data_IF_673880493450
#
_entry.id   IF_673880493450
#
_cell.length_a   1.000
_cell.length_b   1.000
_cell.length_c   1.000
_cell.angle_alpha   90.00
_cell.angle_beta   90.00
_cell.angle_gamma   90.00
#
_symmetry.space_group_name_H-M   'P 1'
#
loop_
_entity.id
_entity.type
_entity.pdbx_description
1 polymer ?
#
# COMPACT_ATOMS: atom_id res chain seq x y z
N UNK A 1 -1.36 22.00 -5.29
CA UNK A 1 0.02 22.70 -5.76
C UNK A 1 0.42 20.75 -6.93
N UNK A 2 0.11 19.92 -6.28
CA UNK A 2 0.16 18.50 -7.30
C UNK A 2 -0.02 18.86 -9.01
N UNK A 3 -1.60 19.74 -8.98
CA UNK A 3 -2.13 19.66 -10.33
C UNK A 3 -1.41 20.93 -11.04
N UNK A 4 -0.71 21.37 -10.65
CA UNK A 4 0.15 22.84 -11.33
C UNK A 4 1.27 22.31 -11.24
N UNK A 5 1.86 21.55 -11.03
CA UNK A 5 3.28 20.47 -10.46
C UNK A 5 3.19 19.40 -11.45
N UNK A 6 3.53 18.32 -10.92
CA UNK A 6 4.05 17.08 -11.64
C UNK A 6 2.72 16.58 -12.01
N UNK A 7 1.82 16.77 -12.12
CA UNK A 7 0.43 16.35 -12.83
C UNK A 7 0.07 17.34 -14.20
N UNK A 8 0.37 18.66 -13.95
CA UNK A 8 0.56 19.69 -15.18
C UNK A 8 0.52 18.48 -16.62
N UNK A 9 -0.40 19.04 -17.08
CA UNK A 9 -1.15 18.33 -18.36
C UNK A 9 -1.06 17.05 -19.00
N UNK A 10 -1.05 16.07 -17.19
CA UNK A 10 -1.76 14.92 -17.37
C UNK A 10 -2.66 14.50 -17.22
N UNK A 11 -3.16 13.08 -17.73
CA UNK A 11 -4.88 13.01 -17.31
C UNK A 11 -5.19 12.49 -16.20
N UNK A 12 -4.95 13.21 -15.25
CA UNK A 12 -5.34 13.38 -13.74
C UNK A 12 -6.24 14.61 -13.47
N UNK A 13 -7.33 14.13 -12.54
CA UNK A 13 -8.44 14.66 -12.20
C UNK A 13 -8.20 15.38 -10.46
N UNK A 14 -8.36 16.36 -10.36
CA UNK A 14 -8.30 17.08 -9.04
C UNK A 14 -10.00 16.84 -8.19
N UNK A 15 -9.84 16.52 -7.11
CA UNK A 15 -11.09 16.16 -6.68
C UNK A 15 -10.68 17.06 -5.21
N UNK A 16 -12.28 17.70 -5.04
CA UNK A 16 -11.94 18.42 -3.82
C UNK A 16 -12.66 17.85 -2.51
N UNK A 17 -13.86 16.86 -2.63
CA UNK A 17 -14.63 15.77 -1.80
C UNK A 17 -14.45 14.91 -2.06
N UNK A 18 -14.78 13.54 -1.57
CA UNK A 18 -15.51 12.31 -1.71
C UNK A 18 -16.38 12.30 -2.81
N UNK A 19 -17.51 12.96 -2.10
CA UNK A 19 -18.55 13.06 -3.51
C UNK A 19 -17.98 12.99 -4.95
N UNK A 20 -16.94 13.83 -5.27
CA UNK A 20 -16.39 14.43 -6.17
C UNK A 20 -15.92 13.35 -6.90
N UNK A 21 -15.06 12.61 -5.78
CA UNK A 21 -14.14 11.70 -6.24
C UNK A 21 -14.82 10.45 -6.57
N UNK A 22 -15.93 9.62 -6.00
CA UNK A 22 -16.60 8.67 -6.37
C UNK A 22 -17.76 9.05 -7.93
N UNK A 23 -17.96 10.24 -7.94
CA UNK A 23 -18.58 10.81 -8.90
C UNK A 23 -17.79 10.62 -10.70
N UNK A 24 -16.67 10.70 -10.33
CA UNK A 24 -15.79 10.59 -11.36
C UNK A 24 -14.95 9.12 -11.64
N UNK A 25 -15.35 8.20 -10.79
CA UNK A 25 -15.14 6.94 -10.99
C UNK A 25 -15.99 6.21 -11.62
N UNK A 26 -15.65 5.11 -12.27
CA UNK A 26 -16.09 4.03 -13.19
C UNK A 26 -16.86 2.68 -12.75
N UNK A 27 -17.41 2.36 -12.46
CA UNK A 27 -18.09 1.12 -11.27
C UNK A 27 -17.83 0.00 -12.37
N UNK A 28 -16.97 -1.27 -11.31
CA UNK A 28 -16.94 -0.72 -9.73
C UNK A 28 -15.45 -0.19 -9.37
N UNK A 29 -16.25 0.60 -8.71
CA UNK A 29 -15.46 2.00 -8.49
C UNK A 29 -14.15 1.39 -7.32
N UNK A 30 -12.84 2.06 -7.73
CA UNK A 30 -11.82 1.25 -6.82
C UNK A 30 -11.15 2.70 -5.90
N UNK A 31 -11.25 2.82 -4.39
CA UNK A 31 -10.62 4.00 -3.99
C UNK A 31 -9.68 3.42 -3.34
N UNK A 32 -8.42 4.01 -3.11
CA UNK A 32 -7.34 3.79 -2.23
C UNK A 32 -6.88 4.96 -1.64
N UNK A 33 -6.95 4.45 -0.21
CA UNK A 33 -6.35 5.37 0.67
C UNK A 33 -5.01 5.20 1.15
N UNK A 34 -4.67 6.52 1.16
CA UNK A 34 -3.03 6.43 1.21
C UNK A 34 -2.96 7.61 2.77
N UNK A 35 -3.68 7.28 3.51
CA UNK A 35 -3.36 8.25 4.66
C UNK A 35 -2.98 7.50 6.05
N UNK A 36 -2.90 8.23 7.17
CA UNK A 36 -2.21 7.81 8.39
C UNK A 36 -3.10 6.70 8.92
N UNK A 37 -2.50 5.61 9.05
CA UNK A 37 -3.46 4.48 10.15
C UNK A 37 -3.91 5.07 11.49
N UNK A 38 -4.79 4.00 11.81
CA UNK A 38 -5.70 4.52 13.06
C UNK A 38 -6.95 4.85 12.49
N UNK A 39 -7.64 5.49 13.48
CA UNK A 39 -8.86 6.10 13.26
C UNK A 39 -8.91 7.17 12.59
N UNK A 40 -8.12 7.19 11.43
CA UNK A 40 -8.72 8.08 10.30
C UNK A 40 -9.01 7.27 9.10
N UNK A 41 -9.16 6.28 9.02
CA UNK A 41 -9.19 5.45 8.16
C UNK A 41 -10.57 4.54 8.20
N UNK A 42 -10.98 4.57 9.21
CA UNK A 42 -12.51 4.35 10.30
C UNK A 42 -13.52 5.38 9.55
N UNK A 43 -12.93 6.59 9.59
CA UNK A 43 -13.69 7.46 9.68
C UNK A 43 -14.08 7.77 7.78
N UNK A 44 -12.73 7.78 6.86
CA UNK A 44 -12.95 7.93 5.59
C UNK A 44 -13.70 6.53 4.98
N UNK A 45 -13.38 5.69 5.70
CA UNK A 45 -14.56 3.83 5.15
C UNK A 45 -16.10 4.58 5.48
N UNK A 46 -16.02 5.13 6.70
CA UNK A 46 -17.91 5.43 6.79
C UNK A 46 -18.49 6.30 5.98
N UNK A 47 -17.78 7.38 5.60
CA UNK A 47 -17.56 8.31 4.36
C UNK A 47 -17.64 7.97 3.24
N UNK A 48 -17.19 6.81 2.62
CA UNK A 48 -16.97 6.28 1.56
C UNK A 48 -18.13 5.00 1.39
N UNK A 49 -18.57 4.71 2.28
CA UNK A 49 -19.67 3.14 2.45
C UNK A 49 -21.10 4.11 2.34
N UNK A 50 -21.17 5.56 2.92
CA UNK A 50 -22.27 6.46 2.28
C UNK A 50 -22.43 7.22 0.65
N UNK A 51 -21.65 6.56 0.04
CA UNK A 51 -20.98 7.38 -1.47
C UNK A 51 -20.84 5.99 -2.32
N UNK A 52 -20.48 4.87 -2.28
CA UNK A 52 -20.44 3.70 -2.87
C UNK A 52 -21.40 2.78 -3.22
N UNK A 53 -21.73 1.73 -3.66
CA UNK A 53 -22.99 0.84 -4.54
C UNK A 53 -22.05 -0.19 -3.75
N UNK A 54 -22.79 -1.04 -4.03
CA UNK A 54 -22.51 -2.95 -3.88
C UNK A 54 -21.38 -2.79 -4.65
N UNK A 55 -20.22 -3.96 -4.49
CA UNK A 55 -19.07 -4.28 -5.50
C UNK A 55 -18.48 -3.38 -6.12
N UNK A 56 -18.07 -2.03 -5.13
CA UNK A 56 -17.47 -1.03 -5.26
C UNK A 56 -16.17 -1.20 -4.16
N UNK A 57 -15.07 -0.95 -4.79
CA UNK A 57 -13.85 -1.90 -4.21
C UNK A 57 -12.92 -0.73 -2.85
N UNK A 58 -12.92 -0.97 -1.85
CA UNK A 58 -11.63 0.17 -0.89
C UNK A 58 -10.45 -0.60 -0.81
N UNK A 59 -9.29 0.44 -0.96
CA UNK A 59 -8.58 -0.46 -0.80
C UNK A 59 -7.64 0.75 0.41
N UNK A 60 -6.78 0.43 0.97
CA UNK A 60 -6.31 0.43 2.49
C UNK A 60 -4.50 0.49 1.81
N UNK A 61 -3.99 1.76 1.45
CA UNK A 61 -2.88 1.25 1.26
C UNK A 61 -1.71 1.76 2.07
N UNK A 62 -2.20 2.24 3.26
CA UNK A 62 -1.80 3.01 4.35
C UNK A 62 -0.48 1.31 5.10
N UNK A 63 -0.13 2.14 6.18
CA UNK A 63 0.96 1.03 7.31
C UNK A 63 -0.27 0.85 8.24
N UNK A 64 -1.62 0.09 7.82
CA UNK A 64 -2.13 -0.41 9.24
C UNK A 64 -1.77 -1.82 9.43
N UNK A 65 -2.00 -1.60 11.00
CA UNK A 65 -1.80 -3.10 11.62
C UNK A 65 -3.01 -4.33 11.40
N UNK A 66 -2.59 -5.18 10.54
CA UNK A 66 -3.11 -6.20 9.99
C UNK A 66 -4.79 -7.08 10.78
N UNK A 67 -4.87 -6.77 12.33
CA UNK A 67 -6.11 -6.86 13.22
C UNK A 67 -6.86 -5.81 12.73
N UNK A 68 -6.44 -4.72 12.21
CA UNK A 68 -7.84 -3.84 12.08
C UNK A 68 -8.39 -3.70 10.71
N UNK A 69 -7.24 -4.02 10.09
CA UNK A 69 -7.36 -4.82 8.36
C UNK A 69 -8.59 -5.76 8.15
N UNK A 70 -8.13 -7.09 9.37
CA UNK A 70 -9.35 -8.12 9.36
C UNK A 70 -11.14 -7.55 9.76
N UNK A 71 -10.96 -6.61 10.84
CA UNK A 71 -11.81 -6.18 11.51
C UNK A 71 -12.41 -4.97 10.15
N UNK A 72 -12.00 -4.22 9.57
CA UNK A 72 -12.57 -3.39 8.63
C UNK A 72 -12.96 -4.03 7.08
N UNK A 73 -12.40 -5.54 6.74
CA UNK A 73 -12.98 -6.30 5.73
C UNK A 73 -13.64 -6.65 6.23
N UNK A 74 -14.12 -7.31 7.27
CA UNK A 74 -15.36 -7.60 7.89
C UNK A 74 -16.51 -6.71 7.46
N UNK A 75 -16.37 -5.19 8.32
CA UNK A 75 -17.46 -4.82 8.43
C UNK A 75 -17.47 -4.30 7.40
N UNK A 76 -16.53 -4.25 6.25
CA UNK A 76 -17.04 -3.76 4.83
C UNK A 76 -17.79 -4.25 4.07
N UNK A 77 -17.64 -5.68 3.66
CA UNK A 77 -18.29 -7.01 3.16
C UNK A 77 -19.60 -7.00 3.80
N UNK A 78 -19.89 -6.65 4.95
CA UNK A 78 -21.14 -6.95 5.83
C UNK A 78 -21.75 -5.85 4.92
N UNK A 79 -21.43 -5.01 4.20
CA UNK A 79 -22.07 -3.63 3.58
C UNK A 79 -22.36 -3.84 2.04
N UNK A 80 -21.73 -5.18 1.70
CA UNK A 80 -21.98 -5.56 0.17
C UNK A 80 -20.71 -5.01 -0.49
N UNK A 81 -19.48 -4.28 -0.20
CA UNK A 81 -18.30 -3.53 -0.80
C UNK A 81 -17.45 -4.24 -0.50
N UNK A 82 -16.11 -4.61 -1.16
CA UNK A 82 -14.92 -5.30 -1.00
C UNK A 82 -13.98 -4.28 -0.28
N UNK A 83 -13.41 -4.95 0.22
CA UNK A 83 -11.93 -4.43 1.27
C UNK A 83 -10.70 -5.24 0.42
N UNK A 84 -9.51 -4.31 0.30
CA UNK A 84 -8.22 -4.54 0.12
C UNK A 84 -7.44 -3.74 1.32
N UNK A 85 -6.57 -4.73 1.97
CA UNK A 85 -5.58 -4.31 2.83
C UNK A 85 -3.96 -4.60 2.03
N UNK A 86 -3.08 -3.53 1.41
CA UNK A 86 -2.39 -3.84 0.59
C UNK A 86 -0.71 -3.34 1.54
N UNK A 87 0.32 -3.82 1.95
CA UNK A 87 1.41 -3.68 2.44
C UNK A 87 2.15 -2.83 1.28
N UNK A 88 2.54 -2.12 1.12
CA UNK A 88 3.23 -0.77 0.15
C UNK A 88 4.49 -0.98 0.59
N UNK A 89 5.80 -0.90 -0.03
CA UNK A 89 7.08 -1.02 0.41
C UNK A 89 8.12 -0.55 -0.93
N UNK A 90 9.09 0.59 -0.88
CA UNK A 90 9.91 1.05 -1.60
C UNK A 90 10.30 2.66 -1.07
N UNK A 91 9.56 3.20 -0.10
CA UNK A 91 9.84 4.44 0.37
C UNK A 91 9.63 5.48 -0.53
N UNK A 92 9.97 6.36 -0.92
CA UNK A 92 9.74 7.31 -1.46
C UNK A 92 10.41 7.09 -3.33
N UNK A 93 11.13 6.80 -3.09
CA UNK A 93 12.10 6.27 -4.62
C UNK A 93 11.02 5.26 -4.88
N UNK A 94 10.51 3.64 -4.26
CA UNK A 94 9.55 2.97 -4.84
C UNK A 94 8.01 3.47 -5.21
N UNK A 95 7.78 4.69 -4.64
CA UNK A 95 6.50 5.55 -4.74
C UNK A 95 6.38 6.41 -6.23
N UNK A 96 7.66 6.33 -6.57
CA UNK A 96 7.82 7.13 -7.70
C UNK A 96 8.18 6.00 -9.07
N UNK A 97 8.93 5.06 -8.55
CA UNK A 97 9.87 4.31 -9.99
C UNK A 97 8.93 2.65 -9.75
N UNK A 98 8.35 2.56 -8.76
CA UNK A 98 7.16 1.25 -8.63
C UNK A 98 7.41 0.51 -7.20
N UNK A 99 6.60 0.84 -6.19
CA UNK A 99 6.56 -0.40 -5.10
C UNK A 99 6.58 -2.01 -4.95
N UNK A 100 7.31 -2.53 -4.48
CA UNK A 100 6.33 -3.73 -3.78
C UNK A 100 5.35 -3.69 -3.25
N UNK A 101 4.27 -4.54 -3.80
CA UNK A 101 3.42 -4.84 -3.67
C UNK A 101 2.43 -6.22 -3.03
N UNK A 102 1.89 -6.23 -1.52
CA UNK A 102 1.42 -6.80 -0.94
C UNK A 102 -0.12 -7.22 -0.90
N UNK A 103 -0.69 -7.43 -1.78
CA UNK A 103 -2.30 -7.43 -1.74
C UNK A 103 -2.68 -8.51 -0.68
N UNK A 104 -3.84 -8.01 -0.23
CA UNK A 104 -4.79 -9.51 0.60
C UNK A 104 -5.97 -8.70 1.02
N UNK A 105 -7.00 -9.55 1.92
CA UNK A 105 -8.59 -8.98 1.62
C UNK A 105 -9.56 -9.44 1.09
N UNK A 106 -10.69 -9.40 0.38
CA UNK A 106 -11.60 -9.81 -0.45
C UNK A 106 -11.17 -10.30 -1.94
N UNK A 107 -11.05 -11.67 -1.95
CA UNK A 107 -10.75 -12.52 -2.64
C UNK A 107 -11.56 -11.75 -3.80
N UNK A 108 -12.40 -11.66 -4.41
CA UNK A 108 -13.49 -11.00 -5.38
C UNK A 108 -12.98 -9.80 -5.65
N UNK A 109 -11.96 -8.92 -4.82
CA UNK A 109 -11.96 -8.01 -5.42
C UNK A 109 -10.17 -8.45 -6.23
N UNK A 110 -9.23 -9.19 -6.18
CA UNK A 110 -7.92 -9.69 -6.44
C UNK A 110 -8.40 -9.31 -7.80
N UNK A 111 -9.54 -9.89 -8.62
CA UNK A 111 -9.01 -9.96 -10.43
C UNK A 111 -9.29 -8.79 -10.34
N UNK A 112 -9.87 -7.74 -10.09
CA UNK A 112 -10.72 -6.02 -10.33
C UNK A 112 -9.22 -5.39 -9.95
N UNK A 113 -8.30 -5.27 -9.63
CA UNK A 113 -7.39 -5.00 -8.85
C UNK A 113 -5.88 -5.27 -9.47
N UNK A 114 -5.76 -6.23 -9.64
CA UNK A 114 -4.90 -6.93 -10.21
C UNK A 114 -3.94 -6.39 -10.92
N UNK A 115 -4.65 -6.04 -12.21
CA UNK A 115 -3.98 -5.43 -13.67
C UNK A 115 -3.24 -4.38 -13.36
N UNK A 116 -3.98 -3.27 -12.33
CA UNK A 116 -3.43 -2.17 -11.65
C UNK A 116 -2.44 -2.03 -11.12
N UNK A 117 -2.38 -3.00 -10.10
CA UNK A 117 -0.94 -3.33 -9.47
C UNK A 117 -0.06 -3.66 -9.69
N UNK A 118 -0.41 -4.64 -10.68
CA UNK A 118 1.13 -5.81 -11.72
C UNK A 118 1.29 -4.35 -12.13
N UNK A 119 0.62 -3.67 -12.91
CA UNK A 119 1.26 -2.57 -13.64
C UNK A 119 2.26 -1.42 -12.74
N UNK A 120 1.91 -0.81 -11.81
CA UNK A 120 2.17 0.27 -11.03
C UNK A 120 3.43 -0.33 -9.79
N UNK A 121 3.64 -1.54 -9.82
CA UNK A 121 4.70 -2.13 -8.46
C UNK A 121 5.87 -2.18 -9.47
N UNK A 122 7.23 -2.53 -8.87
CA UNK A 122 7.99 -2.54 -8.99
C UNK A 122 8.39 -3.85 -10.12
N UNK A 123 8.80 -4.09 -10.77
CA UNK A 123 9.20 -5.15 -11.67
C UNK A 123 11.10 -5.73 -11.98
N UNK A 124 11.22 -7.10 -11.69
CA UNK A 124 12.41 -7.87 -11.58
C UNK A 124 12.79 -8.99 -12.91
N UNK A 125 13.63 -9.49 -12.73
CA UNK A 125 13.83 -10.36 -13.60
C UNK A 125 14.77 -9.75 -14.41
N UNK A 126 14.97 -11.20 -15.34
CA UNK A 126 16.31 -10.75 -16.64
C UNK A 126 15.66 -9.17 -17.57
N UNK A 127 14.59 -9.28 -17.80
CA UNK A 127 13.98 -8.64 -19.30
C UNK A 127 12.71 -6.98 -17.90
N UNK A 128 12.98 -7.58 -16.17
CA UNK A 128 12.32 -5.98 -15.97
C UNK A 128 10.75 -6.71 -16.32
N UNK A 129 10.42 -7.51 -16.50
CA UNK A 129 8.79 -8.18 -16.70
C UNK A 129 8.12 -8.39 -15.38
N UNK A 130 8.94 -8.91 -14.75
CA UNK A 130 7.95 -10.06 -13.53
C UNK A 130 7.59 -9.06 -12.55
N UNK A 131 6.60 -8.56 -12.02
CA UNK A 131 5.80 -7.50 -10.92
C UNK A 131 5.91 -8.23 -9.50
N UNK A 132 6.48 -6.64 -8.60
CA UNK A 132 7.12 -7.62 -7.13
C UNK A 132 5.22 -7.30 -6.87
N UNK A 133 4.30 -8.01 -7.00
CA UNK A 133 3.27 -7.52 -6.90
C UNK A 133 2.45 -8.92 -7.27
N UNK A 134 1.79 -9.96 -6.09
CA UNK A 134 1.01 -10.91 -6.31
C UNK A 134 0.06 -11.04 -4.93
N UNK A 135 -0.92 -11.90 -5.01
CA UNK A 135 -1.92 -11.95 -4.07
C UNK A 135 -2.05 -12.89 -2.64
N UNK A 136 -1.49 -12.31 -1.52
CA UNK A 136 -0.95 -12.70 -0.24
C UNK A 136 -1.77 -13.70 0.47
N UNK A 137 -3.07 -13.39 0.16
CA UNK A 137 -4.13 -14.02 1.01
C UNK A 137 -5.35 -13.14 1.24
N UNK A 138 -6.05 -14.02 2.47
CA UNK A 138 -7.49 -13.32 2.86
C UNK A 138 -7.60 -12.01 3.87
N UNK A 139 -8.17 -11.24 4.15
CA UNK A 139 -8.17 -10.57 5.39
C UNK A 139 -6.79 -10.17 5.27
N UNK A 140 -6.49 -9.69 6.68
CA UNK A 140 -5.16 -8.47 6.93
C UNK A 140 -3.76 -9.21 6.49
N UNK A 141 -3.81 -10.26 5.05
CA UNK A 141 -2.74 -10.79 5.28
C UNK A 141 -1.72 -10.37 4.54
N UNK A 142 -2.20 -8.89 3.57
CA UNK A 142 -1.41 -8.39 2.69
C UNK A 142 -0.42 -7.10 3.70
N UNK A 143 -1.47 -6.96 4.76
CA UNK A 143 -0.47 -5.76 6.20
C UNK A 143 0.29 -6.70 7.12
N UNK A 144 -0.22 -7.93 7.48
CA UNK A 144 1.02 -8.97 8.14
C UNK A 144 1.85 -9.52 7.50
N UNK A 145 2.05 -9.63 5.89
CA UNK A 145 2.74 -9.81 5.32
C UNK A 145 4.26 -8.72 5.22
N UNK A 146 3.50 -7.38 5.13
CA UNK A 146 4.32 -6.09 5.57
C UNK A 146 4.41 -6.29 6.97
N UNK A 147 4.07 -6.41 7.75
CA UNK A 147 5.18 -6.43 8.97
C UNK A 147 6.12 -6.84 9.07
N UNK A 148 5.72 -8.46 8.72
CA UNK A 148 6.79 -9.71 8.92
C UNK A 148 7.88 -8.90 8.07
N UNK A 149 8.18 -8.62 6.58
CA UNK A 149 8.75 -8.03 5.72
C UNK A 149 9.32 -7.03 7.04
N UNK A 150 8.57 -5.87 7.20
CA UNK A 150 9.68 -4.71 7.98
C UNK A 150 10.37 -5.13 9.56
N UNK A 151 9.77 -6.15 10.17
CA UNK A 151 10.45 -6.57 11.33
C UNK A 151 11.85 -7.28 11.31
N UNK A 152 11.71 -8.20 9.86
CA UNK A 152 13.22 -8.82 9.06
C UNK A 152 13.87 -7.33 8.72
N UNK A 153 13.43 -6.73 7.84
CA UNK A 153 14.42 -5.38 7.47
C UNK A 153 15.04 -4.72 8.43
N UNK A 154 14.06 -4.72 9.64
CA UNK A 154 14.80 -3.83 10.97
C UNK A 154 15.95 -4.69 12.07
N UNK A 155 15.91 -5.80 11.45
CA UNK A 155 16.47 -6.68 12.43
C UNK A 155 17.84 -6.37 11.52
N UNK A 156 17.72 -6.60 10.11
CA UNK A 156 19.18 -7.08 9.36
C UNK A 156 19.90 -5.36 9.56
N UNK A 157 18.76 -4.21 9.32
CA UNK A 157 19.55 -2.96 9.74
C UNK A 157 20.39 -2.84 11.05
N UNK A 158 19.62 -3.30 11.91
CA UNK A 158 20.31 -3.33 13.56
C UNK A 158 21.73 -4.04 12.92
N UNK A 159 21.63 -5.18 12.72
CA UNK A 159 22.73 -6.27 12.37
C UNK A 159 24.35 -5.49 11.97
N UNK A 160 23.48 -4.67 10.97
CA UNK A 160 24.49 -3.97 9.89
C UNK A 160 25.37 -2.44 10.86
N UNK A 161 24.21 -2.21 11.66
CA UNK A 161 24.53 -1.15 12.43
C UNK A 161 25.72 -1.43 13.85
N UNK A 162 25.29 -2.85 13.99
CA UNK A 162 26.23 -3.05 15.46
C UNK A 162 27.72 -3.45 14.25
N UNK A 163 27.73 -4.18 13.53
CA UNK A 163 29.08 -4.46 12.88
C UNK A 163 29.74 -3.28 13.07
N UNK A 164 29.13 -2.40 11.95
CA UNK A 164 29.78 -1.08 12.02
C UNK A 164 29.90 -0.24 13.14
N UNK A 165 29.35 -0.11 14.38
CA UNK A 165 29.96 0.03 15.42
C UNK A 165 31.14 -0.78 16.24
N UNK A 166 31.30 -2.27 15.94
CA UNK A 166 32.15 -2.88 16.63
C UNK A 166 33.75 -2.39 15.51
N UNK A 167 33.62 -2.37 14.08
CA UNK A 167 35.05 -2.66 13.34
C UNK A 167 35.54 -0.50 13.73
N UNK A 168 34.31 0.22 13.50
CA UNK A 168 35.08 1.21 14.00
C UNK A 168 35.40 1.38 15.67
N UNK A 169 35.03 1.28 16.60
CA UNK A 169 35.04 1.66 18.14
C UNK A 169 36.12 0.00 18.30
N UNK A 170 35.77 -0.98 18.19
CA UNK A 170 37.10 -1.83 18.64
C UNK A 170 38.40 -2.36 17.60
N UNK A 171 37.41 -2.15 16.61
CA UNK A 171 38.48 -2.06 14.97
C UNK A 171 39.32 -0.77 14.95
N UNK A 172 39.06 0.16 15.58
CA UNK A 172 40.08 1.72 14.99
C UNK A 172 39.86 1.58 13.61
N UNK A 173 38.78 1.14 12.69
CA UNK A 173 38.56 1.89 11.67
C UNK A 173 38.12 2.89 11.21
N UNK A 174 38.30 3.67 10.25
CA UNK A 174 37.83 5.03 9.78
C UNK A 174 36.79 4.67 8.83
N UNK A 175 36.16 6.09 8.34
CA UNK A 175 35.17 5.87 7.32
C UNK A 175 35.20 5.53 5.88
N UNK A 176 36.64 5.67 5.63
CA UNK A 176 37.44 4.86 4.90
C UNK A 176 37.43 3.81 4.03
N UNK A 177 37.22 3.45 5.37
CA UNK A 177 37.95 1.80 5.43
C UNK A 177 36.71 0.93 6.03
N UNK A 178 35.69 1.88 6.40
CA UNK A 178 33.99 0.49 6.50
C UNK A 178 33.51 0.82 5.22
#
# INVERSE_FOLDING_TARGET
>A
ILMQGRAAGKKFVGCHSLEELVANLSAPRKVMMLVKAGPAVDTIIDSLLELLDAGDIIIDGGNTHFTDTERRTKYVEEKGLLYIGTGVSGGEEGALKGPSMMPGGSELAWPLVEPIFKAISAKVGPNDDIPCCEWVGPRGAGHYVKMVHNGIEYGDMQLICEAYHMLKEAGGLDNDQL
#
